data_IF_993961745699
#
_entry.id   IF_993961745699
#
_cell.length_a   1.000
_cell.length_b   1.000
_cell.length_c   1.000
_cell.angle_alpha   90.00
_cell.angle_beta   90.00
_cell.angle_gamma   90.00
#
_symmetry.space_group_name_H-M   'P 1'
#
loop_
_entity.id
_entity.type
_entity.pdbx_description
1 polymer ?
#
# COMPACT_ATOMS: atom_id res chain seq x y z
N UNK A 1 27.52 143.51 54.82
CA UNK A 1 27.83 142.04 54.04
C UNK A 1 27.18 140.80 55.06
N UNK A 2 25.97 140.84 54.61
CA UNK A 2 25.13 140.06 55.05
C UNK A 2 24.29 138.89 53.85
N UNK A 3 25.14 137.79 53.70
CA UNK A 3 24.21 136.54 53.23
C UNK A 3 23.72 135.86 54.42
N UNK A 4 21.92 135.72 53.28
CA UNK A 4 21.10 134.94 54.19
C UNK A 4 21.36 133.99 54.45
N UNK A 5 20.99 132.98 54.94
CA UNK A 5 21.07 131.53 55.84
C UNK A 5 19.80 130.61 54.91
N UNK A 6 19.39 130.98 53.94
CA UNK A 6 18.07 130.40 52.97
C UNK A 6 19.26 129.74 52.05
N UNK A 7 20.06 130.28 51.50
CA UNK A 7 20.90 129.62 50.57
C UNK A 7 21.80 127.93 50.64
N UNK A 8 21.59 128.14 52.01
CA UNK A 8 22.54 126.54 52.38
C UNK A 8 21.50 125.26 52.75
N UNK A 9 20.07 125.54 53.39
CA UNK A 9 18.94 124.70 53.24
C UNK A 9 18.46 124.16 52.02
N UNK A 10 18.67 124.99 50.72
CA UNK A 10 18.08 124.87 49.35
C UNK A 10 19.36 124.02 49.30
N UNK A 11 20.09 123.90 49.39
CA UNK A 11 22.04 123.36 48.53
C UNK A 11 21.56 121.80 49.33
N UNK A 12 21.58 122.11 50.40
CA UNK A 12 21.50 120.39 51.21
C UNK A 12 20.46 119.27 50.73
N UNK A 13 19.12 120.65 50.67
CA UNK A 13 17.80 119.69 50.10
C UNK A 13 17.94 119.61 48.27
N UNK A 14 18.77 120.02 47.68
CA UNK A 14 19.01 119.53 46.18
C UNK A 14 19.92 118.40 46.23
N UNK A 15 21.35 118.53 47.04
CA UNK A 15 21.59 116.74 47.46
C UNK A 15 21.18 116.03 47.93
N UNK A 16 20.44 116.21 48.57
CA UNK A 16 19.61 114.97 49.46
C UNK A 16 18.81 114.06 47.88
N UNK A 17 17.84 115.17 47.60
CA UNK A 17 17.03 115.12 46.34
C UNK A 17 17.97 114.49 45.23
N UNK A 18 19.24 114.89 44.92
CA UNK A 18 20.02 114.10 43.81
C UNK A 18 20.44 112.54 44.10
N UNK A 19 20.80 112.58 45.59
CA UNK A 19 20.82 111.07 46.63
C UNK A 19 19.69 110.38 46.33
N UNK A 20 18.61 110.46 46.35
CA UNK A 20 17.50 109.82 46.38
C UNK A 20 16.94 109.54 45.15
N UNK A 21 17.61 110.56 44.51
CA UNK A 21 17.02 110.07 42.64
C UNK A 21 18.31 109.30 42.08
N UNK A 22 19.08 109.20 42.31
CA UNK A 22 20.55 108.54 41.97
C UNK A 22 20.16 106.94 42.93
N UNK A 23 19.83 106.71 43.87
CA UNK A 23 19.36 105.68 44.64
C UNK A 23 17.93 105.15 44.25
N UNK A 24 17.19 105.65 43.59
CA UNK A 24 15.85 105.44 42.95
C UNK A 24 16.36 104.24 41.61
N UNK A 25 17.39 105.21 40.98
CA UNK A 25 17.81 104.75 39.65
C UNK A 25 18.49 103.38 39.98
N UNK A 26 19.54 103.17 41.14
CA UNK A 26 20.27 101.97 41.21
C UNK A 26 18.69 100.95 41.71
N UNK A 27 18.29 101.10 42.54
CA UNK A 27 16.90 100.21 43.09
C UNK A 27 16.28 99.99 41.36
N UNK A 28 16.04 100.78 41.11
CA UNK A 28 15.18 100.44 39.56
C UNK A 28 16.16 99.56 38.95
N UNK A 29 17.65 99.66 38.69
CA UNK A 29 18.51 98.17 37.90
C UNK A 29 18.84 97.24 38.31
N UNK A 30 18.87 97.31 39.83
CA UNK A 30 18.27 96.06 41.12
C UNK A 30 17.13 95.04 40.66
N UNK A 31 16.08 96.32 40.44
CA UNK A 31 14.68 95.82 40.52
C UNK A 31 14.49 94.78 38.82
N UNK A 32 15.26 95.80 37.89
CA UNK A 32 14.77 95.14 36.47
C UNK A 32 15.55 93.79 36.21
N UNK A 33 17.23 94.00 36.94
CA UNK A 33 17.60 92.29 37.23
C UNK A 33 16.97 91.44 38.33
N UNK A 34 16.50 91.51 38.80
CA UNK A 34 15.64 90.56 39.31
C UNK A 34 14.07 90.30 38.80
N UNK A 35 13.65 91.05 37.77
CA UNK A 35 12.76 90.14 37.20
C UNK A 35 13.01 89.81 35.52
N UNK A 36 14.69 90.16 35.16
CA UNK A 36 14.97 89.07 34.46
C UNK A 36 15.66 87.96 34.96
N UNK A 37 16.05 88.10 35.89
CA UNK A 37 16.16 86.32 36.83
C UNK A 37 15.01 86.09 36.94
N UNK A 38 14.01 86.62 37.71
CA UNK A 38 12.69 86.19 37.70
C UNK A 38 11.98 85.29 36.71
N UNK A 39 11.92 85.67 35.25
CA UNK A 39 11.80 85.38 34.21
C UNK A 39 12.51 84.12 33.57
N UNK A 40 13.75 84.13 33.74
CA UNK A 40 15.01 82.79 33.70
C UNK A 40 14.50 81.57 34.36
N UNK A 41 14.26 81.90 35.89
CA UNK A 41 13.43 80.78 36.30
C UNK A 41 12.49 80.50 36.18
N UNK A 42 11.52 81.28 35.56
CA UNK A 42 10.23 81.02 34.98
C UNK A 42 10.19 80.17 33.76
N UNK A 43 11.29 80.40 32.87
CA UNK A 43 11.67 79.94 31.80
C UNK A 43 12.14 78.19 32.03
N UNK A 44 12.87 78.34 32.86
CA UNK A 44 13.99 76.91 33.65
C UNK A 44 12.93 76.23 34.03
N UNK A 45 11.85 76.68 34.70
CA UNK A 45 10.94 75.68 35.56
C UNK A 45 9.80 75.37 34.46
N UNK A 46 9.56 76.56 33.06
CA UNK A 46 8.89 75.51 32.02
C UNK A 46 9.24 74.04 31.36
N UNK A 47 10.70 74.82 31.02
CA UNK A 47 11.45 73.48 30.23
C UNK A 47 11.42 72.02 31.19
N UNK A 48 11.70 72.58 32.33
CA UNK A 48 11.85 71.32 33.47
C UNK A 48 10.14 70.46 33.46
N UNK A 49 9.32 71.30 33.46
CA UNK A 49 7.89 70.93 33.26
C UNK A 49 7.60 69.79 32.17
N UNK A 50 8.32 70.24 31.08
CA UNK A 50 7.63 69.39 29.89
C UNK A 50 8.89 68.98 30.04
N UNK A 51 10.38 68.69 29.96
CA UNK A 51 10.98 67.30 30.59
C UNK A 51 10.23 66.33 30.93
N UNK A 52 9.36 66.50 32.01
CA UNK A 52 8.94 65.76 33.13
C UNK A 52 7.99 64.86 32.43
N UNK A 53 7.39 65.84 31.78
CA UNK A 53 6.12 65.62 31.12
C UNK A 53 6.54 64.61 29.92
N UNK A 54 7.74 64.81 29.44
CA UNK A 54 8.07 64.09 28.09
C UNK A 54 8.61 62.37 28.82
N UNK A 55 9.11 62.50 29.87
CA UNK A 55 9.93 61.68 30.38
C UNK A 55 8.71 60.96 31.20
N UNK A 56 7.75 61.26 31.52
CA UNK A 56 6.80 60.22 32.04
C UNK A 56 5.82 60.04 30.96
N UNK A 57 5.93 60.11 29.85
CA UNK A 57 4.82 59.63 28.86
C UNK A 57 6.29 58.49 27.83
N UNK A 58 7.46 58.54 27.96
CA UNK A 58 8.25 57.57 27.40
C UNK A 58 8.66 55.93 28.63
N UNK A 59 8.21 56.73 29.51
CA UNK A 59 7.96 55.79 30.94
C UNK A 59 6.91 54.63 30.41
N UNK A 60 5.47 55.56 30.20
CA UNK A 60 4.28 54.90 30.01
C UNK A 60 4.13 53.81 28.94
N UNK A 61 5.12 54.50 27.56
CA UNK A 61 5.09 53.59 26.49
C UNK A 61 5.88 52.58 26.70
N UNK A 62 6.82 53.08 27.71
CA UNK A 62 8.42 51.61 27.74
C UNK A 62 7.53 50.24 28.47
N UNK A 63 6.47 50.63 29.32
CA UNK A 63 5.75 50.14 30.54
C UNK A 63 4.47 49.41 29.69
N UNK A 64 3.76 50.01 28.63
CA UNK A 64 2.85 49.16 27.50
C UNK A 64 3.69 47.62 26.45
N UNK A 65 4.67 48.77 26.28
CA UNK A 65 5.48 48.13 25.48
C UNK A 65 6.08 46.36 26.41
N UNK A 66 6.50 46.98 27.29
CA UNK A 66 6.77 45.35 28.48
C UNK A 66 5.80 44.79 28.82
N UNK A 67 4.14 45.24 29.06
CA UNK A 67 3.37 44.04 29.35
C UNK A 67 2.76 43.81 27.79
N UNK A 68 2.75 44.46 26.34
CA UNK A 68 2.47 43.79 25.35
C UNK A 68 3.52 42.66 25.46
N UNK A 69 4.96 42.69 25.42
CA UNK A 69 5.51 41.19 25.08
C UNK A 69 5.60 40.42 26.35
N UNK A 70 5.07 41.03 27.35
CA UNK A 70 4.89 39.78 28.69
C UNK A 70 3.51 39.19 28.24
N UNK A 71 2.40 40.03 27.55
CA UNK A 71 1.37 39.30 26.76
C UNK A 71 1.70 38.23 25.83
N UNK A 72 2.24 38.96 24.78
CA UNK A 72 2.79 38.02 23.84
C UNK A 72 3.63 36.53 24.14
N UNK A 73 4.23 36.42 25.22
CA UNK A 73 4.87 35.62 26.09
C UNK A 73 4.51 34.45 26.34
N UNK A 74 3.37 34.84 26.99
CA UNK A 74 2.44 34.48 27.68
C UNK A 74 1.51 33.10 26.58
N UNK A 75 1.07 34.08 25.85
CA UNK A 75 0.10 33.60 24.46
C UNK A 75 1.25 32.18 23.75
N UNK A 76 2.63 32.83 23.35
CA UNK A 76 3.20 31.72 23.44
C UNK A 76 3.80 30.58 24.19
N UNK A 77 3.53 31.04 25.26
CA UNK A 77 3.70 29.42 26.23
C UNK A 77 2.53 28.59 26.11
N UNK A 78 1.39 29.04 26.29
CA UNK A 78 -0.03 28.61 26.00
C UNK A 78 0.00 27.91 24.62
N UNK A 79 0.37 28.80 23.66
CA UNK A 79 0.30 27.78 22.03
C UNK A 79 1.14 26.24 22.09
N UNK A 80 2.33 27.05 22.74
CA UNK A 80 3.63 25.53 22.99
C UNK A 80 2.58 24.40 24.01
N UNK A 81 2.47 24.65 24.85
CA UNK A 81 1.57 24.00 26.04
C UNK A 81 0.56 23.11 25.13
N UNK A 82 -0.58 23.87 24.20
CA UNK A 82 -1.32 23.47 23.60
C UNK A 82 -1.22 22.27 21.87
N UNK A 83 0.36 22.57 21.37
CA UNK A 83 1.10 21.88 21.10
C UNK A 83 1.66 20.31 21.53
N UNK A 84 1.91 20.70 22.48
CA UNK A 84 2.98 19.90 23.15
C UNK A 84 1.31 18.04 23.59
N UNK A 85 0.12 19.20 24.52
CA UNK A 85 -0.53 18.53 23.90
C UNK A 85 -1.39 17.75 23.70
N UNK A 86 -1.70 18.17 22.56
CA UNK A 86 -2.11 17.35 21.07
C UNK A 86 -0.84 16.71 20.78
N UNK A 87 0.40 16.52 20.79
CA UNK A 87 1.30 15.48 20.54
C UNK A 87 1.12 14.49 21.36
N UNK A 88 0.86 14.92 22.67
CA UNK A 88 0.87 13.54 23.65
C UNK A 88 -0.32 13.12 23.30
N UNK A 89 -1.41 13.55 23.18
CA UNK A 89 -2.97 13.06 22.77
C UNK A 89 -2.48 11.84 21.23
N UNK A 90 -2.29 12.49 20.51
CA UNK A 90 -1.51 11.55 19.09
C UNK A 90 -0.62 10.53 19.13
N UNK A 91 0.23 10.44 20.13
CA UNK A 91 1.06 9.58 21.11
C UNK A 91 0.41 8.61 21.38
N UNK A 92 -0.48 8.90 22.34
CA UNK A 92 -1.34 7.99 22.79
C UNK A 92 -2.21 7.20 21.86
N UNK A 93 -3.35 7.46 20.97
CA UNK A 93 -3.86 7.30 20.14
C UNK A 93 -3.16 5.91 19.21
N UNK A 94 -1.83 7.09 18.92
CA UNK A 94 -0.47 5.61 18.04
C UNK A 94 -0.34 4.44 18.71
N UNK A 95 0.21 4.76 20.28
CA UNK A 95 0.00 3.31 20.82
C UNK A 95 -1.27 2.45 20.90
N UNK A 96 -1.98 3.18 21.41
CA UNK A 96 -3.09 1.75 21.43
C UNK A 96 -3.23 1.42 20.05
N UNK A 97 -3.20 2.29 18.89
CA UNK A 97 -2.78 1.71 17.58
C UNK A 97 -2.34 0.32 17.36
N UNK A 98 -1.30 0.17 17.64
CA UNK A 98 0.19 -0.34 17.59
C UNK A 98 -0.46 -1.44 18.82
N UNK A 99 -0.90 -1.48 19.36
CA UNK A 99 -1.25 -2.19 20.36
C UNK A 99 -2.09 -3.46 19.77
N UNK A 100 -3.11 -2.58 18.86
CA UNK A 100 -4.20 -3.24 18.61
C UNK A 100 -3.77 -3.99 17.07
N UNK A 101 -2.61 -3.54 16.36
CA UNK A 101 -1.83 -4.06 15.55
C UNK A 101 -0.82 -5.30 15.94
N UNK A 102 -0.49 -5.14 16.57
CA UNK A 102 0.52 -6.43 17.34
C UNK A 102 -0.35 -7.35 17.90
N UNK A 103 -1.95 -7.13 18.24
CA UNK A 103 -2.52 -8.27 18.82
C UNK A 103 -3.19 -8.84 17.67
N UNK A 104 -3.61 -8.12 16.37
CA UNK A 104 -3.65 -8.70 15.20
C UNK A 104 -2.90 -9.62 14.43
N UNK A 105 -1.52 -9.35 14.59
CA UNK A 105 0.29 -9.75 14.65
C UNK A 105 -0.09 -11.16 15.08
N UNK A 106 -0.39 -11.13 15.70
CA UNK A 106 -0.01 -12.28 17.39
C UNK A 106 -1.22 -13.17 16.55
N UNK A 107 -2.92 -12.81 16.34
CA UNK A 107 -3.89 -13.56 16.26
C UNK A 107 -3.35 -14.18 14.97
N UNK A 108 -2.94 -13.60 14.21
CA UNK A 108 -2.84 -14.18 12.89
C UNK A 108 -1.65 -15.46 12.64
N UNK A 109 -0.54 -14.75 13.78
CA UNK A 109 0.90 -16.11 13.62
C UNK A 109 -0.09 -17.03 14.35
N UNK A 110 -0.66 -17.17 15.21
CA UNK A 110 -1.42 -18.22 15.75
C UNK A 110 -2.41 -19.14 15.23
N UNK A 111 -2.90 -18.86 13.76
CA UNK A 111 -3.79 -18.99 13.04
C UNK A 111 -2.55 -19.71 12.11
N UNK A 112 -1.75 -18.97 11.79
CA UNK A 112 -0.91 -19.78 10.48
C UNK A 112 0.17 -20.95 11.02
N UNK A 113 0.33 -21.25 12.39
CA UNK A 113 0.66 -22.30 12.81
C UNK A 113 -0.04 -23.34 13.35
N UNK A 114 -1.65 -23.07 13.57
CA UNK A 114 -2.78 -23.91 13.47
C UNK A 114 -2.72 -24.90 12.09
N UNK A 115 -2.88 -23.52 10.71
CA UNK A 115 -3.31 -24.27 9.19
C UNK A 115 -1.65 -24.72 8.69
N UNK A 116 -0.62 -24.52 9.44
CA UNK A 116 0.43 -25.51 9.39
C UNK A 116 0.42 -26.67 9.86
N UNK A 117 0.40 -26.50 10.77
CA UNK A 117 0.04 -27.92 11.82
C UNK A 117 -1.02 -29.06 11.07
N UNK A 118 -2.28 -28.85 10.86
CA UNK A 118 -3.07 -29.13 9.86
C UNK A 118 -2.35 -30.02 8.69
N UNK A 119 -1.74 -28.66 7.62
CA UNK A 119 -1.05 -29.46 6.66
C UNK A 119 -0.19 -30.20 6.42
N UNK A 120 0.32 -30.21 7.48
CA UNK A 120 1.60 -31.22 8.13
C UNK A 120 1.06 -32.91 8.27
N UNK A 121 0.02 -32.54 9.18
CA UNK A 121 -1.04 -34.10 9.87
C UNK A 121 -1.49 -34.58 8.55
N UNK A 122 -2.54 -33.68 7.51
CA UNK A 122 -2.62 -34.20 6.38
C UNK A 122 -1.52 -34.68 5.30
N UNK A 123 -0.37 -34.34 4.64
CA UNK A 123 0.60 -34.63 4.57
C UNK A 123 1.32 -35.69 4.70
N UNK A 124 1.59 -35.80 6.26
CA UNK A 124 1.82 -37.31 6.62
C UNK A 124 0.59 -38.38 6.54
N UNK A 125 -0.30 -38.33 6.51
CA UNK A 125 -1.28 -39.29 6.51
C UNK A 125 -1.52 -39.62 4.77
N UNK A 126 -1.26 -38.23 3.62
CA UNK A 126 -1.12 -38.57 2.83
C UNK A 126 0.07 -39.96 2.22
N UNK A 127 0.90 -38.93 2.64
CA UNK A 127 2.27 -40.16 2.65
C UNK A 127 2.09 -41.60 3.34
N UNK A 128 1.34 -41.98 4.38
CA UNK A 128 1.04 -43.42 5.04
C UNK A 128 0.11 -43.92 3.98
N UNK A 129 -0.97 -42.97 3.22
CA UNK A 129 -1.63 -43.99 2.23
C UNK A 129 -1.19 -44.04 0.90
N UNK A 130 -0.19 -42.96 0.21
CA UNK A 130 0.82 -43.55 -1.09
C UNK A 130 1.46 -44.68 -0.39
N UNK A 131 2.04 -44.97 0.45
CA UNK A 131 3.16 -46.23 0.81
C UNK A 131 2.08 -47.76 0.85
N UNK A 132 0.75 -47.55 1.65
CA UNK A 132 -0.06 -48.66 1.70
C UNK A 132 -0.66 -48.83 0.10
N UNK A 133 -0.61 -47.63 -0.65
CA UNK A 133 -0.98 -47.90 -2.00
C UNK A 133 0.05 -48.47 -3.04
N UNK A 134 1.48 -48.18 -2.96
CA UNK A 134 2.63 -49.18 -3.16
C UNK A 134 2.72 -50.92 -2.94
N UNK A 135 2.34 -50.61 -1.60
CA UNK A 135 2.44 -51.97 -0.50
C UNK A 135 1.11 -52.98 -1.31
N UNK A 136 -0.04 -52.64 -1.25
CA UNK A 136 -0.46 -53.33 -2.13
C UNK A 136 -0.84 -53.81 -3.52
N UNK A 137 -0.09 -52.51 -4.28
CA UNK A 137 0.32 -52.64 -5.32
C UNK A 137 1.38 -54.03 -5.67
N UNK A 138 2.72 -54.32 -4.90
CA UNK A 138 3.76 -55.14 -4.68
C UNK A 138 2.83 -56.27 -4.43
N UNK A 139 2.21 -56.38 -3.35
CA UNK A 139 0.86 -57.50 -3.43
C UNK A 139 0.47 -58.40 -4.62
N UNK A 140 -0.64 -57.24 -4.92
CA UNK A 140 -0.93 -57.56 -6.11
C UNK A 140 -0.17 -58.12 -7.68
N UNK A 141 0.70 -57.62 -7.64
CA UNK A 141 1.97 -58.28 -8.56
C UNK A 141 2.50 -59.78 -8.16
N UNK A 142 2.89 -59.70 -6.93
CA UNK A 142 3.49 -60.91 -6.26
C UNK A 142 2.24 -61.95 -6.46
N UNK A 143 0.98 -61.91 -6.32
CA UNK A 143 -0.02 -62.51 -6.91
C UNK A 143 0.01 -63.23 -7.74
N UNK A 144 -0.27 -62.06 -9.06
CA UNK A 144 -0.72 -62.31 -10.43
C UNK A 144 0.68 -62.94 -10.54
N UNK A 145 1.89 -62.69 -9.96
CA UNK A 145 2.88 -64.03 -10.66
C UNK A 145 3.14 -65.26 -10.01
N UNK A 146 1.91 -64.96 -9.15
CA UNK A 146 1.59 -66.75 -8.33
C UNK A 146 0.53 -67.39 -9.27
N UNK A 147 -0.29 -66.88 -9.56
CA UNK A 147 -1.25 -67.38 -10.44
C UNK A 147 -0.83 -67.57 -11.83
N UNK A 148 0.02 -66.90 -12.29
CA UNK A 148 0.91 -67.27 -13.69
C UNK A 148 1.48 -68.41 -13.41
N UNK A 149 2.16 -69.23 -12.73
CA UNK A 149 2.71 -70.40 -11.95
C UNK A 149 2.08 -71.10 -12.00
N UNK A 150 0.96 -70.86 -11.16
CA UNK A 150 -0.15 -71.98 -11.07
C UNK A 150 -0.71 -71.89 -12.61
N UNK A 151 -0.97 -71.21 -13.39
CA UNK A 151 -1.79 -71.51 -14.74
C UNK A 151 -0.64 -72.62 -15.20
N UNK A 152 0.42 -72.26 -15.17
CA UNK A 152 1.89 -73.04 -16.02
C UNK A 152 1.43 -74.81 -16.02
N UNK A 153 1.83 -74.27 -14.39
CA UNK A 153 1.55 -75.68 -13.61
C UNK A 153 0.32 -77.10 -13.73
N UNK A 154 -0.90 -76.31 -14.02
CA UNK A 154 -1.69 -76.76 -14.19
C UNK A 154 -1.88 -76.94 -15.83
N UNK A 155 -1.92 -76.37 -16.88
CA UNK A 155 -1.31 -76.50 -17.90
C UNK A 155 -0.33 -78.20 -18.38
N UNK A 156 0.48 -78.08 -17.70
CA UNK A 156 1.29 -79.23 -17.86
C UNK A 156 0.75 -80.12 -17.01
N UNK A 157 0.31 -80.45 -15.91
CA UNK A 157 -0.83 -81.43 -15.85
C UNK A 157 -1.75 -81.73 -16.75
N UNK A 158 -2.47 -81.03 -17.42
CA UNK A 158 -3.75 -80.89 -18.08
C UNK A 158 -2.95 -81.59 -19.65
N UNK A 159 -1.68 -81.51 -20.26
CA UNK A 159 -1.07 -81.71 -21.07
C UNK A 159 -0.66 -83.31 -20.90
N UNK A 160 -0.05 -84.20 -19.54
CA UNK A 160 0.12 -85.03 -18.78
C UNK A 160 -1.22 -85.78 -19.24
N UNK A 161 -1.70 -85.12 -18.26
CA UNK A 161 -3.34 -86.14 -18.48
C UNK A 161 -3.83 -86.53 -19.59
N UNK A 162 -3.85 -85.54 -20.70
CA UNK A 162 -4.53 -85.93 -22.32
C UNK A 162 -3.54 -86.93 -22.65
N UNK A 163 -1.81 -86.67 -22.10
CA UNK A 163 -1.24 -88.23 -22.73
C UNK A 163 -1.43 -89.29 -22.09
N UNK A 164 -1.73 -89.53 -20.71
CA UNK A 164 -1.72 -90.63 -20.13
C UNK A 164 -3.58 -91.01 -20.74
N UNK A 165 -4.39 -89.99 -21.25
CA UNK A 165 -5.70 -90.74 -22.23
C UNK A 165 -5.30 -91.48 -23.19
N UNK A 166 -4.33 -90.86 -24.13
CA UNK A 166 -3.47 -91.39 -25.27
C UNK A 166 -3.10 -92.88 -24.94
N UNK A 167 -2.52 -92.68 -24.16
CA UNK A 167 -2.00 -93.94 -23.65
C UNK A 167 -3.02 -95.16 -23.20
N UNK A 168 -4.07 -94.85 -22.80
CA UNK A 168 -5.12 -95.87 -22.19
C UNK A 168 -5.96 -95.39 -23.57
N UNK A 169 -5.92 -94.76 -24.63
CA UNK A 169 -7.07 -95.21 -25.92
C UNK A 169 -6.11 -96.22 -26.17
N UNK A 170 -4.45 -96.21 -26.78
CA UNK A 170 -3.79 -96.55 -27.03
C UNK A 170 -3.95 -98.21 -26.63
N UNK A 171 -3.76 -98.51 -25.38
CA UNK A 171 -3.84 -99.96 -24.52
C UNK A 171 -5.36 -100.82 -25.24
N UNK A 172 -6.71 -99.45 -24.92
CA UNK A 172 -7.41 -99.87 -25.17
C UNK A 172 -7.73 -100.33 -26.71
N UNK A 173 -7.11 -99.81 -27.54
CA UNK A 173 -6.76 -100.41 -28.89
C UNK A 173 -6.36 -101.49 -29.28
N UNK A 174 -4.51 -101.08 -28.88
CA UNK A 174 -4.45 -102.63 -28.72
C UNK A 174 -4.89 -103.96 -28.51
N UNK A 175 -5.39 -104.08 -27.12
CA UNK A 175 -6.13 -104.72 -26.64
C UNK A 175 -7.80 -104.99 -27.67
N UNK A 176 -8.01 -104.45 -28.17
CA UNK A 176 -9.13 -104.55 -29.18
C UNK A 176 -9.17 -105.35 -30.46
N UNK A 177 -7.35 -105.09 -30.78
CA UNK A 177 -7.04 -105.61 -31.96
C UNK A 177 -6.62 -106.82 -32.19
N UNK A 178 -6.63 -107.40 -31.35
CA UNK A 178 -6.65 -108.91 -30.62
C UNK A 178 -7.04 -109.88 -29.61
N UNK A 179 -8.27 -110.36 -30.38
CA UNK A 179 -9.26 -110.89 -29.67
C UNK A 179 -9.05 -112.22 -29.34
N UNK A 180 -8.19 -113.09 -28.73
CA UNK A 180 -7.43 -114.11 -28.37
C UNK A 180 -6.45 -115.25 -29.16
N UNK A 181 -5.55 -115.95 -28.39
CA UNK A 181 -5.23 -116.99 -28.11
C UNK A 181 -3.75 -116.97 -27.02
N UNK A 182 -4.09 -117.04 -25.92
CA UNK A 182 -3.68 -117.76 -24.83
C UNK A 182 -2.26 -117.96 -24.17
N UNK A 183 -2.37 -118.52 -23.31
CA UNK A 183 -1.18 -118.79 -21.98
C UNK A 183 0.16 -119.28 -22.26
N UNK A 184 1.35 -119.25 -21.08
CA UNK A 184 0.96 -119.52 -19.96
C UNK A 184 2.36 -119.45 -19.08
N UNK A 185 2.29 -119.09 -17.91
CA UNK A 185 2.93 -119.63 -16.82
C UNK A 185 2.72 -118.81 -15.48
N UNK A 186 1.81 -119.77 -14.50
CA UNK A 186 2.15 -120.06 -12.94
C UNK A 186 2.24 -118.29 -11.87
N UNK A 187 1.88 -118.22 -10.92
CA UNK A 187 1.13 -118.72 -10.11
C UNK A 187 0.70 -117.73 -8.79
N UNK A 188 -0.63 -118.48 -8.58
CA UNK A 188 -1.04 -117.68 -7.26
C UNK A 188 -1.19 -116.65 -6.70
N UNK A 189 -2.53 -116.24 -6.05
CA UNK A 189 -2.80 -116.24 -4.78
C UNK A 189 -4.92 -115.23 -5.61
N UNK A 190 -5.60 -116.08 -5.60
CA UNK A 190 -7.01 -116.01 -4.81
C UNK A 190 -7.63 -114.90 -4.28
N UNK A 191 -8.56 -114.47 -5.05
CA UNK A 191 -10.28 -115.56 -4.85
C UNK A 191 -11.36 -114.57 -5.23
N UNK A 192 -12.26 -114.87 -6.07
CA UNK A 192 -13.67 -114.50 -5.64
C UNK A 192 -14.34 -113.57 -7.01
N UNK A 193 -14.70 -113.73 -8.41
CA UNK A 193 -15.66 -114.34 -8.60
C UNK A 193 -16.90 -113.20 -8.76
N UNK A 194 -17.48 -113.23 -9.50
CA UNK A 194 -18.93 -112.67 -10.26
C UNK A 194 -18.69 -111.30 -9.93
N UNK A 195 -19.01 -110.32 -12.04
CA UNK A 195 -19.94 -109.44 -12.32
C UNK A 195 -19.38 -109.44 -14.01
N UNK A 196 -18.99 -109.74 -15.12
CA UNK A 196 -18.98 -108.85 -16.14
C UNK A 196 -19.99 -108.72 -17.33
N UNK A 197 -21.65 -109.25 -16.59
CA UNK A 197 -22.54 -109.52 -17.08
C UNK A 197 -23.61 -108.03 -16.34
N UNK A 198 -23.23 -107.48 -15.76
CA UNK A 198 -24.05 -106.81 -14.61
C UNK A 198 -23.65 -105.00 -15.74
N UNK A 199 -21.83 -105.52 -15.67
CA UNK A 199 -21.13 -104.11 -16.17
C UNK A 199 -21.50 -104.04 -18.00
N UNK A 200 -21.57 -105.20 -18.64
CA UNK A 200 -21.98 -104.75 -19.97
C UNK A 200 -23.57 -104.61 -20.22
N UNK A 201 -24.68 -104.77 -19.17
CA UNK A 201 -25.96 -103.89 -18.76
C UNK A 201 -25.65 -102.24 -18.51
N UNK A 202 -24.87 -102.20 -17.78
CA UNK A 202 -24.41 -100.15 -17.69
C UNK A 202 -23.96 -99.71 -18.85
N UNK A 203 -22.80 -100.58 -19.12
CA UNK A 203 -22.50 -100.06 -20.35
C UNK A 203 -23.73 -99.73 -21.81
N UNK A 204 -24.33 -100.58 -22.03
CA UNK A 204 -25.65 -100.57 -22.87
C UNK A 204 -26.41 -99.47 -22.44
N UNK A 205 -27.03 -99.82 -21.43
CA UNK A 205 -27.84 -98.32 -20.85
C UNK A 205 -26.96 -97.02 -21.01
N UNK A 206 -25.92 -97.10 -20.80
CA UNK A 206 -24.96 -95.58 -21.18
C UNK A 206 -25.13 -95.20 -22.20
N UNK A 207 -24.90 -96.29 -23.14
CA UNK A 207 -25.36 -96.30 -24.93
C UNK A 207 -26.38 -96.14 -25.34
N UNK A 208 -27.19 -95.83 -24.61
CA UNK A 208 -28.27 -95.59 -24.92
C UNK A 208 -28.42 -94.39 -24.25
N UNK A 209 -28.53 -93.82 -22.92
CA UNK A 209 -28.39 -92.64 -22.76
C UNK A 209 -27.41 -91.73 -23.52
N UNK A 210 -26.62 -91.95 -24.11
CA UNK A 210 -25.74 -90.98 -24.60
C UNK A 210 -25.96 -91.23 -26.36
N UNK A 211 -26.83 -92.29 -26.65
CA UNK A 211 -27.14 -91.97 -28.22
C UNK A 211 -28.71 -91.39 -27.92
N UNK A 212 -28.86 -90.94 -26.92
CA UNK A 212 -29.61 -89.84 -26.70
C UNK A 212 -29.42 -88.66 -26.64
N UNK A 213 -28.65 -88.32 -27.02
CA UNK A 213 -28.55 -86.75 -26.92
C UNK A 213 -27.00 -86.95 -28.25
N UNK A 214 -27.46 -87.14 -29.28
CA UNK A 214 -26.89 -86.84 -30.78
C UNK A 214 -28.22 -86.30 -31.40
N UNK A 215 -28.68 -85.27 -31.87
CA UNK A 215 -28.79 -84.10 -32.58
C UNK A 215 -27.61 -84.85 -34.13
N UNK A 216 -28.64 -85.17 -34.97
CA UNK A 216 -28.38 -85.94 -35.97
C UNK A 216 -28.72 -84.46 -37.15
N UNK A 217 -28.36 -84.25 -38.19
CA UNK A 217 -29.12 -83.33 -39.20
C UNK A 217 -29.69 -84.47 -40.06
N UNK A 218 -30.63 -83.83 -40.87
CA UNK A 218 -31.52 -83.80 -42.33
C UNK A 218 -31.28 -85.37 -42.66
N UNK A 219 -32.74 -85.90 -42.99
CA UNK A 219 -33.48 -84.67 -43.92
C UNK A 219 -34.94 -86.26 -44.08
N UNK A 220 -36.13 -84.57 -43.58
CA UNK A 220 -37.56 -85.21 -44.10
C UNK A 220 -37.66 -83.97 -44.98
N UNK A 221 -38.27 -83.67 -46.52
CA UNK A 221 -38.78 -82.60 -47.07
C UNK A 221 -40.28 -82.35 -46.75
N UNK A 222 -40.96 -81.20 -46.58
CA UNK A 222 -42.32 -81.40 -46.73
C UNK A 222 -43.09 -80.78 -45.53
N UNK A 223 -42.64 -79.50 -44.89
CA UNK A 223 -43.20 -78.70 -44.07
C UNK A 223 -42.57 -77.07 -43.90
N UNK A 224 -43.05 -76.53 -44.48
CA UNK A 224 -43.48 -75.01 -44.33
C UNK A 224 -42.13 -74.10 -44.60
N UNK A 225 -41.89 -73.19 -44.94
CA UNK A 225 -40.95 -72.17 -45.57
C UNK A 225 -40.90 -71.15 -44.61
N UNK A 226 -41.71 -71.33 -43.12
CA UNK A 226 -42.10 -70.03 -41.97
C UNK A 226 -40.86 -70.37 -40.98
N UNK A 227 -40.05 -71.84 -41.31
CA UNK A 227 -38.94 -71.11 -39.58
C UNK A 227 -37.28 -70.44 -40.11
N UNK A 228 -37.22 -70.57 -41.28
CA UNK A 228 -35.78 -69.87 -41.68
C UNK A 228 -36.02 -68.04 -40.82
N UNK A 229 -37.47 -68.02 -41.48
CA UNK A 229 -37.81 -66.53 -41.24
C UNK A 229 -38.63 -66.27 -39.87
N UNK A 230 -38.40 -66.94 -38.70
CA UNK A 230 -38.77 -67.09 -37.47
C UNK A 230 -37.67 -66.88 -36.73
N UNK A 231 -36.79 -67.88 -36.80
CA UNK A 231 -35.66 -67.84 -36.31
C UNK A 231 -34.76 -66.49 -36.68
N UNK A 232 -34.75 -66.20 -38.58
CA UNK A 232 -33.99 -64.97 -38.81
C UNK A 232 -34.66 -63.47 -37.77
N UNK A 233 -36.07 -63.82 -37.92
CA UNK A 233 -36.59 -62.74 -37.01
C UNK A 233 -36.11 -62.32 -35.65
N UNK A 234 -35.82 -63.73 -35.04
CA UNK A 234 -35.53 -63.62 -33.90
C UNK A 234 -33.98 -63.29 -33.37
N UNK A 235 -33.22 -63.41 -34.36
CA UNK A 235 -31.52 -63.00 -34.57
C UNK A 235 -31.67 -61.80 -35.44
N UNK A 236 -32.12 -61.45 -36.15
CA UNK A 236 -32.46 -60.32 -36.67
C UNK A 236 -33.19 -59.20 -35.66
N UNK A 237 -34.01 -59.74 -34.80
CA UNK A 237 -34.77 -58.70 -34.11
C UNK A 237 -34.24 -58.71 -32.83
N UNK A 238 -32.98 -59.25 -32.48
CA UNK A 238 -31.70 -59.13 -31.11
C UNK A 238 -30.65 -58.54 -31.77
N UNK A 239 -30.27 -58.04 -33.32
CA UNK A 239 -29.54 -57.68 -33.84
C UNK A 239 -30.05 -56.26 -33.68
N UNK A 240 -31.10 -55.90 -33.81
CA UNK A 240 -31.33 -54.08 -33.77
C UNK A 240 -30.82 -53.37 -31.55
N UNK A 241 -31.18 -54.51 -30.89
CA UNK A 241 -30.98 -54.24 -29.65
C UNK A 241 -29.38 -54.29 -29.24
N UNK A 242 -29.02 -55.26 -30.30
CA UNK A 242 -27.37 -54.99 -29.83
C UNK A 242 -26.49 -54.39 -30.47
N UNK A 243 -26.99 -54.14 -31.73
CA UNK A 243 -26.77 -52.50 -32.08
C UNK A 243 -27.01 -51.16 -31.57
N UNK A 244 -28.08 -51.21 -30.75
CA UNK A 244 -28.47 -49.86 -29.83
C UNK A 244 -28.11 -49.89 -28.36
N UNK A 245 -27.93 -51.08 -28.15
CA UNK A 245 -26.80 -51.49 -26.81
C UNK A 245 -25.17 -51.00 -27.01
N UNK A 246 -25.06 -51.14 -28.40
CA UNK A 246 -23.54 -50.78 -28.48
C UNK A 246 -23.43 -49.51 -28.86
N UNK A 247 -24.53 -48.80 -29.76
CA UNK A 247 -24.70 -47.64 -29.44
C UNK A 247 -24.36 -46.75 -28.32
N UNK A 248 -25.53 -46.29 -27.64
CA UNK A 248 -25.25 -46.51 -25.95
C UNK A 248 -23.97 -46.56 -25.39
N UNK A 249 -23.42 -47.39 -25.34
CA UNK A 249 -21.73 -47.54 -24.86
C UNK A 249 -21.31 -46.55 -25.59
N UNK A 250 -21.32 -46.57 -26.96
CA UNK A 250 -20.23 -45.86 -28.25
C UNK A 250 -20.59 -44.17 -27.54
N UNK A 251 -21.48 -43.91 -27.26
CA UNK A 251 -22.31 -42.54 -26.86
C UNK A 251 -21.79 -42.21 -25.54
N UNK A 252 -21.42 -42.70 -24.56
CA UNK A 252 -21.31 -42.92 -23.45
C UNK A 252 -19.60 -42.53 -22.80
N UNK A 253 -18.64 -43.50 -23.71
CA UNK A 253 -17.34 -43.31 -23.94
C UNK A 253 -16.79 -41.87 -24.60
N UNK A 254 -18.02 -41.40 -25.96
CA UNK A 254 -17.48 -40.27 -26.46
C UNK A 254 -18.05 -39.09 -25.77
N UNK A 255 -18.87 -39.07 -24.73
CA UNK A 255 -19.18 -38.22 -23.60
C UNK A 255 -18.18 -38.29 -23.04
N UNK A 256 -17.67 -39.19 -22.61
CA UNK A 256 -16.57 -39.41 -21.57
C UNK A 256 -15.09 -38.93 -21.71
N UNK A 257 -14.64 -38.80 -23.06
CA UNK A 257 -13.79 -38.61 -24.28
C UNK A 257 -13.76 -37.24 -24.31
N UNK A 258 -15.16 -36.71 -24.24
CA UNK A 258 -15.68 -35.00 -24.45
C UNK A 258 -14.99 -34.47 -23.22
N UNK A 259 -15.56 -34.66 -22.01
CA UNK A 259 -15.85 -34.31 -21.01
C UNK A 259 -14.06 -34.70 -19.95
N UNK A 260 -13.43 -35.54 -20.73
CA UNK A 260 -11.70 -35.21 -20.16
C UNK A 260 -11.48 -34.43 -21.19
N UNK A 261 -11.48 -34.27 -22.26
CA UNK A 261 -10.80 -33.15 -23.28
C UNK A 261 -11.07 -32.01 -22.61
N UNK A 262 -12.34 -31.22 -22.28
CA UNK A 262 -12.69 -30.25 -21.53
C UNK A 262 -12.19 -30.08 -20.49
N UNK A 263 -11.89 -30.85 -19.85
CA UNK A 263 -11.19 -30.60 -18.40
C UNK A 263 -9.88 -30.41 -18.93
N UNK A 264 -9.20 -30.86 -20.02
CA UNK A 264 -7.60 -30.69 -20.15
C UNK A 264 -8.22 -29.29 -20.57
N UNK A 265 -8.81 -28.82 -21.70
CA UNK A 265 -8.79 -27.23 -22.10
C UNK A 265 -9.02 -26.60 -20.98
N UNK A 266 -9.52 -26.88 -20.16
CA UNK A 266 -10.07 -25.33 -18.61
C UNK A 266 -8.88 -25.72 -18.03
N UNK A 267 -8.27 -27.02 -17.39
CA UNK A 267 -6.59 -26.94 -16.81
C UNK A 267 -5.89 -26.16 -17.42
N UNK A 268 -5.67 -26.57 -18.59
CA UNK A 268 -4.55 -25.90 -19.97
C UNK A 268 -5.00 -24.24 -19.87
N UNK A 269 -6.13 -23.44 -19.78
CA UNK A 269 -6.62 -22.20 -19.59
C UNK A 269 -5.99 -21.47 -18.30
N UNK A 270 -6.30 -22.38 -17.54
CA UNK A 270 -5.96 -21.80 -15.70
C UNK A 270 -4.73 -22.29 -15.71
N UNK A 271 -3.82 -22.82 -15.92
CA UNK A 271 -2.35 -22.94 -15.91
C UNK A 271 -1.87 -21.80 -16.96
N UNK A 272 -2.20 -21.34 -18.04
CA UNK A 272 -1.80 -20.33 -18.63
C UNK A 272 -1.71 -19.26 -18.05
N UNK A 273 -3.09 -18.96 -17.26
CA UNK A 273 -3.48 -17.47 -16.53
C UNK A 273 -2.72 -17.62 -14.85
N UNK A 274 -2.73 -18.65 -14.84
CA UNK A 274 -1.64 -18.82 -13.69
C UNK A 274 -0.27 -18.33 -13.81
N UNK A 275 0.25 -18.84 -14.98
CA UNK A 275 1.77 -18.57 -15.41
C UNK A 275 1.72 -17.12 -15.40
N UNK A 276 0.36 -16.61 -16.39
CA UNK A 276 0.92 -15.10 -16.60
C UNK A 276 0.62 -14.47 -15.54
N UNK A 277 -0.20 -14.56 -14.36
CA UNK A 277 -0.05 -14.03 -12.84
C UNK A 277 1.39 -14.39 -12.38
N UNK A 278 1.84 -15.13 -12.79
CA UNK A 278 3.60 -15.10 -12.22
C UNK A 278 3.63 -14.29 -12.45
N UNK A 279 4.38 -14.15 -13.80
CA UNK A 279 5.11 -13.52 -14.41
C UNK A 279 4.91 -11.68 -14.07
N UNK A 280 3.75 -11.33 -14.42
CA UNK A 280 2.88 -10.42 -13.44
C UNK A 280 3.31 -9.70 -12.20
N UNK A 281 3.32 -10.77 -11.18
CA UNK A 281 3.95 -10.44 -10.10
C UNK A 281 5.14 -10.22 -10.01
N UNK A 282 6.27 -11.42 -10.81
CA UNK A 282 7.27 -11.41 -10.87
C UNK A 282 8.03 -9.46 -11.64
N UNK A 283 7.57 -9.06 -12.44
CA UNK A 283 7.89 -8.02 -12.89
C UNK A 283 7.24 -6.77 -11.79
N UNK A 284 6.50 -7.19 -11.15
CA UNK A 284 5.84 -5.69 -10.46
C UNK A 284 6.64 -5.95 -9.36
N UNK A 285 7.18 -6.92 -8.65
CA UNK A 285 8.37 -6.79 -7.54
C UNK A 285 9.76 -6.46 -8.09
N UNK A 286 10.04 -6.94 -9.23
CA UNK A 286 11.28 -6.17 -9.93
C UNK A 286 11.13 -5.00 -10.08
N UNK A 287 10.08 -4.04 -10.52
CA UNK A 287 9.75 -2.81 -10.62
C UNK A 287 9.89 -2.22 -9.01
N UNK A 288 9.03 -2.76 -7.90
CA UNK A 288 9.20 -2.19 -6.38
C UNK A 288 10.73 -2.08 -6.14
N UNK A 289 11.15 -3.45 -6.55
CA UNK A 289 12.65 -3.53 -5.90
C UNK A 289 13.68 -2.50 -6.51
N UNK A 290 13.47 -2.29 -7.79
CA UNK A 290 14.23 -1.69 -8.43
C UNK A 290 13.81 0.33 -7.78
N UNK A 291 12.35 0.62 -7.33
CA UNK A 291 12.28 1.71 -7.24
C UNK A 291 12.87 1.44 -5.77
N UNK A 292 12.16 0.91 -4.63
CA UNK A 292 13.71 0.38 -3.56
C UNK A 292 14.75 0.81 -3.31
N UNK A 293 15.56 0.61 -4.34
CA UNK A 293 16.78 0.34 -4.23
C UNK A 293 17.35 1.77 -4.91
N UNK A 294 17.05 2.93 -5.61
CA UNK A 294 16.91 3.78 -6.07
C UNK A 294 16.17 4.74 -5.17
N UNK A 295 15.40 4.55 -4.12
CA UNK A 295 14.98 5.27 -3.15
C UNK A 295 16.44 5.01 -1.61
N UNK A 296 16.80 4.08 -1.80
CA UNK A 296 17.59 4.02 -0.82
C UNK A 296 18.98 4.32 -1.12
N UNK A 297 19.16 4.45 -2.47
CA UNK A 297 20.45 4.97 -3.03
C UNK A 297 20.23 6.60 -2.15
N UNK A 298 19.00 7.11 -3.09
CA UNK A 298 18.48 8.94 -2.69
C UNK A 298 18.82 9.00 -1.66
N UNK A 299 18.63 8.13 0.01
CA UNK A 299 18.88 8.19 1.31
C UNK A 299 20.06 8.33 1.53
N UNK A 300 21.18 7.26 1.09
CA UNK A 300 22.02 7.88 1.41
C UNK A 300 22.92 8.89 1.10
N UNK A 301 22.88 9.14 -0.54
CA UNK A 301 23.26 10.56 -0.69
C UNK A 301 23.12 11.84 -0.09
N UNK A 302 21.51 11.73 0.42
CA UNK A 302 20.80 12.96 1.39
C UNK A 302 22.05 12.50 2.60
N UNK A 303 22.27 11.73 2.98
CA UNK A 303 23.12 11.07 4.77
C UNK A 303 24.08 11.92 4.29
N UNK A 304 24.76 11.76 2.97
CA UNK A 304 26.49 11.66 3.09
C UNK A 304 26.25 13.70 2.69
N UNK A 305 25.32 14.28 2.27
CA UNK A 305 25.08 15.32 1.82
C UNK A 305 25.46 16.24 3.68
N UNK A 306 24.12 15.26 4.44
CA UNK A 306 23.50 16.04 5.69
C UNK A 306 25.23 16.08 6.60
N UNK A 307 25.90 15.16 6.28
CA UNK A 307 27.45 14.76 7.08
C UNK A 307 28.16 16.11 6.75
N UNK A 308 28.51 15.87 5.19
CA UNK A 308 29.17 17.53 4.72
C UNK A 308 28.64 18.47 5.22
N UNK A 309 27.96 19.05 5.24
CA UNK A 309 26.95 20.32 5.62
C UNK A 309 26.94 20.50 7.39
N UNK A 310 27.01 19.68 8.05
CA UNK A 310 27.15 19.65 9.45
C UNK A 310 28.69 19.93 9.67
N UNK A 311 29.63 19.48 8.58
CA UNK A 311 30.65 19.59 8.82
C UNK A 311 31.30 21.17 8.68
N UNK A 312 30.75 21.71 7.52
CA UNK A 312 31.12 22.97 7.09
C UNK A 312 30.07 23.83 8.65
N UNK A 313 28.67 23.62 8.55
CA UNK A 313 28.79 24.14 9.81
C UNK A 313 29.80 24.22 11.13
N UNK A 314 30.43 23.11 11.21
CA UNK A 314 31.68 22.95 12.53
C UNK A 314 32.77 23.93 12.04
N UNK A 315 33.28 23.55 10.80
CA UNK A 315 34.13 24.87 10.41
C UNK A 315 34.02 26.06 10.42
N UNK A 316 32.46 26.98 9.72
CA UNK A 316 32.31 28.06 9.85
C UNK A 316 32.22 28.15 11.31
N UNK A 317 31.42 28.01 11.85
CA UNK A 317 31.81 28.20 13.58
C UNK A 317 32.79 28.18 14.19
N UNK A 318 33.98 26.71 13.90
CA UNK A 318 35.03 27.30 14.70
C UNK A 318 36.03 28.57 13.76
N UNK A 319 35.57 29.25 12.48
CA UNK A 319 36.12 30.39 12.12
C UNK A 319 35.63 31.43 12.59
N UNK A 320 34.42 31.35 13.01
CA UNK A 320 33.50 32.76 13.83
C UNK A 320 34.01 32.70 15.44
N UNK A 321 34.30 31.70 16.09
CA UNK A 321 35.19 31.57 17.40
C UNK A 321 36.53 32.07 17.22
N UNK A 322 37.14 31.73 15.98
CA UNK A 322 38.41 32.58 15.91
C UNK A 322 38.93 33.72 15.97
N UNK A 323 37.45 34.12 14.82
CA UNK A 323 37.59 36.04 14.60
C UNK A 323 37.44 36.33 15.68
N UNK A 324 36.35 36.07 16.89
CA UNK A 324 36.17 36.57 17.88
C UNK A 324 36.95 35.99 18.76
N UNK A 325 37.22 35.54 18.92
CA UNK A 325 39.21 35.24 20.27
C UNK A 325 40.12 36.34 19.31
N UNK A 326 40.46 37.00 18.30
CA UNK A 326 41.57 37.34 17.78
C UNK A 326 40.76 38.68 17.71
N UNK A 327 39.63 39.53 17.88
CA UNK A 327 39.34 40.43 17.79
C UNK A 327 39.32 40.54 19.79
N UNK A 328 39.18 39.82 20.52
CA UNK A 328 39.71 40.03 21.87
C UNK A 328 41.46 40.09 22.03
N UNK A 329 41.65 39.36 21.20
CA UNK A 329 43.61 38.94 21.58
C UNK A 329 44.14 40.57 21.51
N UNK A 330 43.10 41.27 19.85
CA UNK A 330 43.73 42.58 19.67
C UNK A 330 43.18 43.33 20.45
N UNK A 331 42.42 43.02 21.06
CA UNK A 331 41.51 44.15 22.13
C UNK A 331 42.48 44.52 23.43
N UNK A 332 43.10 43.14 24.37
CA UNK A 332 43.34 43.07 24.79
C UNK A 332 45.61 43.71 24.61
N UNK A 333 45.59 42.97 23.68
CA UNK A 333 47.25 43.35 22.80
C UNK A 333 47.39 45.19 23.52
N UNK A 334 45.96 45.67 22.74
CA UNK A 334 45.98 47.22 22.71
C UNK A 334 45.92 47.51 24.10
N UNK A 335 45.11 47.20 24.79
CA UNK A 335 44.43 47.69 26.28
C UNK A 335 46.39 47.36 26.81
N UNK A 336 46.88 46.45 26.91
CA UNK A 336 47.74 45.80 27.32
C UNK A 336 49.32 46.85 27.31
N UNK A 337 49.41 47.13 25.81
CA UNK A 337 50.71 47.93 25.18
C UNK A 337 50.47 49.74 25.46
N UNK A 338 49.00 50.06 25.92
CA UNK A 338 48.79 51.41 26.37
C UNK A 338 49.10 52.30 28.02
N UNK A 339 49.02 50.45 28.27
CA UNK A 339 50.08 50.34 29.99
C UNK A 339 51.10 50.85 29.77
N UNK A 340 52.17 50.87 28.86
CA UNK A 340 53.48 51.25 29.07
C UNK A 340 53.86 52.57 27.87
N UNK A 341 53.60 53.76 28.45
CA UNK A 341 54.47 54.95 27.78
C UNK A 341 53.91 55.10 26.54
N UNK A 342 53.63 56.92 26.25
CA UNK A 342 53.40 57.35 25.25
C UNK A 342 52.20 57.43 24.39
N UNK A 343 51.88 58.46 24.29
CA UNK A 343 50.64 59.03 23.25
C UNK A 343 50.25 58.26 21.91
N UNK A 344 49.48 57.27 21.90
CA UNK A 344 49.31 56.73 21.04
C UNK A 344 47.78 57.10 20.27
N UNK A 345 47.75 57.36 18.90
CA UNK A 345 46.41 58.25 18.46
C UNK A 345 45.50 57.32 17.77
N UNK A 346 44.37 58.26 18.75
CA UNK A 346 42.75 57.11 18.64
C UNK A 346 42.39 57.08 17.26
N UNK A 347 43.18 57.12 16.15
CA UNK A 347 42.84 56.96 14.89
C UNK A 347 43.53 55.25 14.60
N UNK A 348 44.38 54.33 15.24
CA UNK A 348 44.56 52.98 15.32
C UNK A 348 42.92 52.13 15.82
N UNK A 349 42.84 51.91 16.82
CA UNK A 349 41.93 51.77 17.63
C UNK A 349 40.55 52.30 16.74
N UNK A 350 39.98 53.17 15.99
CA UNK A 350 38.68 53.68 15.30
C UNK A 350 39.19 52.99 13.79
N UNK A 351 40.38 52.45 13.46
CA UNK A 351 40.43 51.83 12.40
C UNK A 351 40.02 50.39 12.20
N UNK A 352 40.09 49.39 13.65
CA UNK A 352 40.68 48.30 14.03
C UNK A 352 39.13 48.32 13.83
N UNK A 353 38.29 48.56 15.06
CA UNK A 353 37.02 48.58 15.02
C UNK A 353 35.73 49.03 13.80
N UNK A 354 36.49 49.26 13.01
CA UNK A 354 36.02 49.86 11.50
C UNK A 354 35.95 49.03 11.02
N UNK A 355 37.47 48.04 10.72
CA UNK A 355 37.62 46.66 9.95
C UNK A 355 36.76 45.56 10.66
N UNK A 356 36.35 45.75 11.82
CA UNK A 356 35.51 44.12 12.57
C UNK A 356 34.15 44.85 12.57
N UNK A 357 33.61 45.91 12.21
CA UNK A 357 32.34 46.45 12.12
C UNK A 357 31.88 46.07 10.58
N UNK A 358 33.11 46.50 9.36
CA UNK A 358 32.73 45.74 8.15
C UNK A 358 33.08 44.77 7.54
N UNK A 359 33.58 43.42 8.65
CA UNK A 359 33.35 42.00 8.49
C UNK A 359 32.28 41.75 8.87
N UNK A 360 31.93 41.77 10.09
CA UNK A 360 30.55 41.65 10.63
C UNK A 360 29.29 41.89 9.60
N UNK A 361 29.12 43.20 8.78
CA UNK A 361 28.52 43.97 7.47
C UNK A 361 28.48 42.87 6.66
N UNK A 362 29.94 42.56 6.26
CA UNK A 362 30.19 41.29 5.21
C UNK A 362 29.65 40.38 5.34
N UNK A 363 29.81 39.41 6.44
CA UNK A 363 29.16 38.37 7.05
C UNK A 363 28.01 38.35 6.86
N UNK A 364 27.15 39.16 7.59
CA UNK A 364 25.39 39.09 7.85
C UNK A 364 24.97 39.30 6.41
N UNK A 365 25.47 40.09 5.26
CA UNK A 365 25.43 40.65 4.07
C UNK A 365 25.68 38.97 3.18
N UNK A 366 26.75 38.80 3.04
CA UNK A 366 26.63 37.10 2.46
C UNK A 366 25.89 35.82 2.80
N UNK A 367 25.54 35.76 4.64
CA UNK A 367 24.19 35.01 4.73
C UNK A 367 22.76 35.63 4.45
N UNK A 368 22.44 37.10 4.07
CA UNK A 368 21.16 37.10 3.53
C UNK A 368 21.29 37.22 1.88
N UNK A 369 22.37 37.09 1.35
CA UNK A 369 22.29 36.58 0.17
C UNK A 369 22.19 35.58 0.21
N UNK A 370 22.46 34.53 0.72
CA UNK A 370 22.14 33.14 0.83
C UNK A 370 20.71 32.22 0.84
N UNK A 371 20.76 33.29 2.05
CA UNK A 371 19.03 33.35 2.32
C UNK A 371 17.93 33.47 1.27
N UNK A 372 18.39 34.69 0.79
CA UNK A 372 17.25 35.35 -0.78
C UNK A 372 17.30 34.63 -1.95
N UNK A 373 18.73 33.66 -1.94
CA UNK A 373 19.16 32.82 -2.96
C UNK A 373 18.26 31.05 -2.76
N UNK A 374 18.00 30.74 -1.70
CA UNK A 374 17.26 29.64 -1.14
C UNK A 374 15.79 30.24 -1.04
N UNK A 375 15.64 31.13 -0.53
CA UNK A 375 14.06 31.69 -1.01
C UNK A 375 13.64 31.57 -2.40
N UNK A 376 14.41 32.18 -3.69
CA UNK A 376 14.24 31.99 -4.79
C UNK A 376 14.19 30.66 -5.35
N UNK A 377 14.97 29.54 -4.93
CA UNK A 377 14.92 28.67 -4.95
C UNK A 377 13.83 27.68 -4.83
N UNK A 378 12.98 28.06 -3.16
CA UNK A 378 11.70 27.89 -3.09
C UNK A 378 10.70 27.60 -3.91
N UNK A 379 10.51 28.82 -4.36
CA UNK A 379 9.65 29.63 -4.96
C UNK A 379 9.99 28.86 -6.55
N UNK A 380 10.73 28.81 -7.31
CA UNK A 380 10.98 28.16 -8.43
C UNK A 380 10.37 26.10 -8.25
N UNK A 381 10.81 25.83 -7.11
CA UNK A 381 10.40 24.47 -6.84
C UNK A 381 8.64 24.81 -6.41
N UNK A 382 8.46 25.53 -6.30
CA UNK A 382 6.93 25.87 -5.56
C UNK A 382 6.26 26.01 -6.86
N UNK A 383 6.53 26.99 -7.77
CA UNK A 383 5.27 27.23 -9.09
C UNK A 383 5.94 25.82 -9.88
N UNK A 384 6.97 25.08 -9.82
CA UNK A 384 7.21 23.82 -10.48
C UNK A 384 6.38 22.90 -10.02
N UNK A 385 5.57 22.40 -8.99
CA UNK A 385 4.56 22.06 -9.00
C UNK A 385 3.51 22.30 -8.51
N UNK A 386 3.21 23.90 -8.80
CA UNK A 386 2.21 23.92 -9.80
C UNK A 386 1.61 23.98 -10.66
N UNK A 387 2.73 24.08 -11.96
CA UNK A 387 2.44 23.69 -13.03
C UNK A 387 2.62 22.00 -13.59
N UNK A 388 3.25 21.14 -12.67
CA UNK A 388 2.63 19.79 -12.28
C UNK A 388 1.04 19.51 -11.81
N UNK A 389 0.86 20.34 -10.99
CA UNK A 389 -0.57 20.29 -10.78
C UNK A 389 -1.57 20.51 -11.26
N UNK A 390 -1.37 21.86 -12.20
CA UNK A 390 -2.01 21.89 -13.63
C UNK A 390 -1.98 21.19 -14.73
N UNK A 391 -0.94 20.13 -14.78
CA UNK A 391 -1.01 19.31 -15.54
C UNK A 391 -1.91 17.64 -15.34
N UNK A 392 -1.74 17.40 -14.38
CA UNK A 392 -2.66 16.28 -13.36
C UNK A 392 -3.86 16.63 -13.50
N UNK A 393 -4.51 18.23 -13.17
CA UNK A 393 -5.70 18.46 -13.15
C UNK A 393 -5.97 18.76 -14.91
N UNK A 394 -6.03 18.20 -15.72
CA UNK A 394 -6.01 18.50 -17.08
C UNK A 394 -6.68 16.79 -17.37
N UNK A 395 -4.80 16.36 -16.58
CA UNK A 395 -5.55 14.41 -16.86
C UNK A 395 -6.84 14.18 -16.34
N UNK A 396 -6.63 14.53 -15.05
CA UNK A 396 -8.31 14.16 -14.16
C UNK A 396 -9.70 14.95 -15.25
N UNK A 397 -9.31 15.96 -15.83
CA UNK A 397 -10.67 16.48 -16.30
C UNK A 397 -11.15 14.98 -17.51
N UNK A 398 -9.99 14.87 -18.23
CA UNK A 398 -10.17 14.27 -19.34
C UNK A 398 -10.17 13.16 -19.01
N UNK A 399 -10.04 12.34 -18.49
CA UNK A 399 -10.38 11.27 -17.60
C UNK A 399 -11.89 11.33 -17.17
N UNK A 400 -12.39 12.16 -16.41
CA UNK A 400 -13.40 11.83 -16.13
C UNK A 400 -14.75 12.47 -16.90
N UNK A 401 -14.69 12.93 -17.93
CA UNK A 401 -14.99 13.36 -18.94
C UNK A 401 -15.34 12.04 -19.84
N UNK A 402 -14.40 11.00 -20.36
CA UNK A 402 -14.26 9.67 -20.47
C UNK A 402 -15.21 8.61 -19.84
N UNK A 403 -15.30 8.99 -18.61
CA UNK A 403 -16.19 7.97 -17.86
C UNK A 403 -17.54 8.59 -17.80
N UNK A 404 -17.22 9.78 -18.40
CA UNK A 404 -18.90 10.35 -18.19
C UNK A 404 -19.53 9.95 -19.66
N UNK A 405 -18.82 9.71 -21.25
CA UNK A 405 -19.10 9.33 -22.41
C UNK A 405 -19.25 8.01 -22.12
N UNK A 406 -18.56 7.07 -21.69
CA UNK A 406 -18.67 6.03 -21.61
C UNK A 406 -20.40 5.34 -20.94
N UNK A 407 -20.81 5.89 -20.32
CA UNK A 407 -22.37 6.09 -20.01
C UNK A 407 -22.35 4.41 -19.17
N UNK A 408 -21.68 3.99 -18.95
CA UNK A 408 -22.07 2.63 -17.64
C UNK A 408 -22.14 3.07 -16.58
N UNK A 409 -23.65 2.91 -16.24
CA UNK A 409 -24.25 3.24 -15.15
C UNK A 409 -23.93 2.85 -13.44
N UNK A 410 -22.43 2.56 -13.67
CA UNK A 410 -21.61 1.95 -12.57
C UNK A 410 -20.29 2.64 -11.76
N UNK A 411 -19.99 3.70 -13.22
CA UNK A 411 -18.94 4.19 -12.74
C UNK A 411 -19.17 5.68 -12.15
N UNK A 412 -18.90 5.95 -10.82
CA UNK A 412 -18.78 7.38 -10.73
C UNK A 412 -17.76 8.22 -11.39
N UNK A 413 -17.62 9.39 -11.67
CA UNK A 413 -16.89 10.21 -12.32
C UNK A 413 -15.82 10.77 -11.04
N UNK A 414 -16.46 10.82 -9.86
CA UNK A 414 -15.58 11.45 -8.95
C UNK A 414 -16.20 12.95 -8.64
N UNK A 415 -15.30 13.10 -7.79
CA UNK A 415 -15.45 14.84 -7.41
C UNK A 415 -15.11 15.93 -8.52
N UNK A 416 -15.60 16.92 -8.29
CA UNK A 416 -15.26 18.03 -9.55
C UNK A 416 -13.91 18.71 -9.40
N UNK A 417 -13.25 18.97 -10.28
CA UNK A 417 -12.17 19.54 -10.34
C UNK A 417 -11.99 20.55 -9.65
N UNK A 418 -12.48 21.73 -9.27
CA UNK A 418 -12.70 22.77 -8.08
C UNK A 418 -12.50 22.34 -7.06
N UNK A 419 -12.29 21.22 -6.09
CA UNK A 419 -11.99 20.30 -5.04
C UNK A 419 -10.07 20.46 -5.37
N UNK A 420 -9.90 20.27 -6.38
CA UNK A 420 -8.74 20.23 -6.52
C UNK A 420 -7.43 21.55 -6.68
N UNK A 421 -8.73 22.55 -6.47
CA UNK A 421 -8.02 24.00 -6.88
C UNK A 421 -6.87 24.55 -5.77
N UNK A 422 -5.71 24.74 -6.18
CA UNK A 422 -4.83 25.53 -5.27
C UNK A 422 -5.30 27.28 -4.61
N UNK A 423 -5.46 27.39 -3.47
CA UNK A 423 -6.27 28.71 -2.99
C UNK A 423 -5.10 29.49 -2.59
N UNK A 424 -3.85 29.19 -2.66
CA UNK A 424 -3.12 30.22 -2.30
C UNK A 424 -2.24 31.41 -3.29
N UNK A 425 -2.43 32.20 -2.78
CA UNK A 425 -3.22 33.72 -3.95
C UNK A 425 -1.61 34.15 -4.11
N UNK A 426 -0.07 33.73 -3.52
CA UNK A 426 1.39 34.19 -4.19
C UNK A 426 1.29 33.07 -4.84
N UNK A 427 0.90 31.86 -5.36
CA UNK A 427 1.89 30.56 -6.04
C UNK A 427 0.76 30.81 -7.58
N UNK A 428 -0.13 31.63 -7.59
CA UNK A 428 -1.48 31.53 -8.79
C UNK A 428 -1.09 32.69 -9.40
N UNK A 429 -1.14 32.35 -10.81
CA UNK A 429 -0.86 33.72 -11.60
C UNK A 429 -2.94 34.15 -11.80
N UNK A 430 -3.34 35.57 -12.28
CA UNK A 430 -4.39 36.00 -11.80
C UNK A 430 -5.68 35.12 -12.88
N UNK A 431 -5.26 34.77 -13.95
CA UNK A 431 -5.47 33.79 -14.76
C UNK A 431 -5.93 32.21 -14.30
N UNK A 432 -5.11 31.82 -13.11
CA UNK A 432 -5.12 30.50 -12.62
C UNK A 432 -5.85 30.67 -11.43
N UNK A 433 -6.30 31.72 -11.35
CA UNK A 433 -7.09 32.32 -10.07
C UNK A 433 -8.31 32.61 -10.13
N UNK A 434 -8.42 33.00 -11.85
CA UNK A 434 -9.75 33.19 -12.73
C UNK A 434 -10.21 31.60 -13.20
N UNK A 435 -9.27 31.06 -13.68
CA UNK A 435 -9.79 29.46 -14.04
C UNK A 435 -10.27 28.86 -12.40
N UNK A 436 -9.98 28.92 -11.65
CA UNK A 436 -10.50 28.01 -9.88
C UNK A 436 -11.85 28.50 -9.71
N UNK A 437 -12.24 30.14 -10.06
CA UNK A 437 -13.60 30.61 -9.80
C UNK A 437 -14.28 29.74 -11.34
N UNK A 438 -14.31 29.90 -12.67
CA UNK A 438 -14.56 29.53 -13.42
C UNK A 438 -15.11 27.99 -13.73
N UNK A 439 -14.02 27.40 -12.73
CA UNK A 439 -14.67 25.47 -12.52
C UNK A 439 -15.21 25.17 -10.96
N UNK A 440 -15.21 26.36 -10.37
CA UNK A 440 -16.45 26.22 -8.78
C UNK A 440 -17.64 26.54 -9.48
N UNK A 441 -18.08 27.60 -10.52
CA UNK A 441 -18.67 28.25 -10.99
C UNK A 441 -20.09 27.19 -12.01
N UNK A 442 -18.71 26.26 -12.71
CA UNK A 442 -18.80 25.25 -13.75
C UNK A 442 -19.79 23.80 -12.98
N UNK A 443 -18.93 23.75 -11.48
CA UNK A 443 -19.14 22.62 -10.51
C UNK A 443 -21.01 22.96 -10.31
N UNK A 444 -21.07 24.17 -9.65
CA UNK A 444 -22.25 25.01 -9.10
C UNK A 444 -22.96 24.19 -10.01
N UNK A 445 -23.25 24.79 -11.51
CA UNK A 445 -24.06 24.52 -12.83
C UNK A 445 -24.60 23.22 -12.86
N UNK A 446 -23.63 22.55 -12.82
CA UNK A 446 -23.21 20.91 -13.28
C UNK A 446 -24.30 20.44 -12.14
N UNK A 447 -24.33 20.86 -10.62
CA UNK A 447 -25.03 20.76 -9.75
C UNK A 447 -26.99 20.43 -9.59
N UNK A 448 -26.72 21.95 -10.64
CA UNK A 448 -28.20 22.53 -10.50
C UNK A 448 -28.66 21.72 -11.55
N UNK A 449 -28.12 21.22 -12.86
CA UNK A 449 -29.07 20.89 -14.22
C UNK A 449 -29.03 19.43 -13.21
N UNK A 450 -28.14 18.80 -12.40
CA UNK A 450 -28.56 17.04 -11.70
C UNK A 450 -29.91 17.03 -11.40
N UNK A 451 -29.92 18.42 -10.41
CA UNK A 451 -31.13 18.57 -9.63
C UNK A 451 -32.83 18.46 -10.55
N UNK A 452 -32.60 20.02 -11.63
CA UNK A 452 -33.40 20.10 -12.28
C UNK A 452 -34.21 18.36 -13.05
N UNK A 453 -33.08 18.16 -13.65
CA UNK A 453 -33.00 16.04 -14.37
C UNK A 453 -33.72 15.47 -13.08
N UNK A 454 -33.63 15.44 -11.89
CA UNK A 454 -34.24 14.57 -11.22
C UNK A 454 -35.71 15.36 -11.19
N UNK A 455 -35.66 16.47 -11.09
CA UNK A 455 -37.08 16.88 -10.90
C UNK A 455 -37.98 16.91 -11.82
N UNK A 456 -37.52 16.67 -13.23
CA UNK A 456 -38.00 16.10 -14.39
C UNK A 456 -38.60 15.04 -14.71
N UNK A 457 -37.20 13.87 -14.05
CA UNK A 457 -37.91 12.60 -13.93
C UNK A 457 -38.97 12.15 -12.88
N UNK A 458 -38.76 13.23 -12.21
CA UNK A 458 -39.69 12.63 -11.27
C UNK A 458 -41.42 13.35 -11.25
N UNK A 459 -41.28 14.16 -12.07
CA UNK A 459 -43.28 14.86 -12.34
C UNK A 459 -43.39 13.79 -13.64
N UNK A 460 -44.69 13.20 -13.07
CA UNK A 460 -45.24 11.80 -14.29
C UNK A 460 -46.04 13.19 -14.99
N UNK A 461 -46.10 12.84 -16.01
CA UNK A 461 -46.80 13.48 -17.08
C UNK A 461 -48.61 13.81 -17.37
N UNK A 462 -48.49 14.84 -16.36
CA UNK A 462 -50.14 15.47 -16.34
C UNK A 462 -51.14 15.68 -18.06
N UNK A 463 -50.92 14.80 -18.37
CA UNK A 463 -51.73 14.86 -19.74
C UNK A 463 -52.65 13.64 -19.69
N UNK A 464 -54.04 13.59 -18.53
CA UNK A 464 -54.96 12.81 -18.43
C UNK A 464 -55.84 12.79 -20.32
N UNK A 465 -56.13 11.78 -20.23
CA UNK A 465 -57.08 11.33 -21.00
C UNK A 465 -58.57 11.69 -20.21
N UNK A 466 -59.15 12.26 -21.16
CA UNK A 466 -60.58 12.88 -20.84
C UNK A 466 -61.46 11.61 -21.50
N UNK A 467 -61.91 10.46 -20.49
CA UNK A 467 -62.77 9.63 -21.06
C UNK A 467 -64.16 9.30 -20.37
N UNK A 468 -65.09 10.44 -20.62
CA UNK A 468 -66.78 9.82 -20.70
C UNK A 468 -67.18 9.63 -19.57
N UNK A 469 -68.20 10.59 -19.34
CA UNK A 469 -69.76 10.14 -18.95
C UNK A 469 -70.75 10.63 -18.40
N UNK A 470 -71.87 11.04 -18.81
CA UNK A 470 -73.16 11.61 -19.09
C UNK A 470 -73.75 12.46 -19.33
N UNK A 471 -74.93 12.26 -19.89
CA UNK A 471 -75.44 13.58 -21.04
C UNK A 471 -76.25 12.93 -22.23
#
# INVERSE_FOLDING_TARGET
>A
MAKSPEYSDLGTFREQVQCLTNENVQLQDRNERLYSKVGELQERLGQLAISKADLSSRLIRSEEEKLKISKDFVDFQIETNKKREQHEAENFELKNLILDLENRILETELRDERTTGERGALQERLHALENDHKELGNEYLALKSNYLILDKEHEQEVSKNEELSRELLNLVKSKQEHPHHLQTKSKESQSEAEEPSAEVKRVRTLVHRLSARKVKPKDVAVASDQEPQKLEKSLLGNQGHITEEMEKMREMYNSQQQKLEERMITMGKELQEAKKAIRHTQHKLAEESAILLSSQGHLQEVEAENSRLQLQLKELNEEYRSRLVQYITDLAEYTDSTSSTAKREPIQMKRFVGSMLKDIRASYKSREEQLARAARGYKKRMQNLVKKHEGLLIAYRIQREHIRLLSSHDLDPGPPEHYFSITDAELLTNTSQELNRLREDKANLEGQLYELQMKCTASPCAYSVGGRGLG
#
